data_IF_617287121931
#
_entry.id   IF_617287121931
#
_cell.length_a   1.000
_cell.length_b   1.000
_cell.length_c   1.000
_cell.angle_alpha   90.00
_cell.angle_beta   90.00
_cell.angle_gamma   90.00
#
_symmetry.space_group_name_H-M   'P 1'
#
loop_
_entity.id
_entity.type
_entity.pdbx_description
1 polymer ?
#
# COMPACT_ATOMS: atom_id res chain seq x y z
N UNK A 1 26.28 56.30 -111.77
CA UNK A 1 25.82 55.24 -111.44
C UNK A 1 26.18 54.70 -109.33
N UNK A 2 25.36 54.29 -108.79
CA UNK A 2 25.86 53.71 -107.29
C UNK A 2 26.45 54.16 -105.99
N UNK A 3 26.26 55.49 -106.10
CA UNK A 3 26.73 55.78 -104.33
C UNK A 3 25.61 56.80 -103.10
N UNK A 4 24.42 56.75 -103.86
CA UNK A 4 23.56 57.69 -102.72
C UNK A 4 22.50 56.58 -102.54
N UNK A 5 22.26 55.71 -103.14
CA UNK A 5 21.31 54.97 -102.68
C UNK A 5 21.66 54.18 -101.19
N UNK A 6 22.86 54.01 -100.45
CA UNK A 6 23.01 53.28 -99.38
C UNK A 6 22.76 54.17 -98.16
N UNK A 7 22.80 55.36 -98.04
CA UNK A 7 22.51 56.15 -97.45
C UNK A 7 20.85 56.56 -96.77
N UNK A 8 20.32 56.12 -97.40
CA UNK A 8 18.55 55.98 -97.51
C UNK A 8 18.19 54.82 -96.68
N UNK A 9 18.85 53.96 -97.11
CA UNK A 9 18.43 52.43 -96.27
C UNK A 9 19.20 52.05 -95.10
N UNK A 10 20.05 53.21 -94.46
CA UNK A 10 20.62 53.23 -93.18
C UNK A 10 20.04 54.29 -92.84
N UNK A 11 19.33 55.07 -92.94
CA UNK A 11 18.62 55.60 -91.81
C UNK A 11 17.26 55.36 -91.56
N UNK A 12 16.27 54.24 -92.38
CA UNK A 12 15.47 53.74 -92.12
C UNK A 12 15.12 52.99 -91.09
N UNK A 13 16.92 52.03 -91.05
CA UNK A 13 16.82 50.75 -89.89
C UNK A 13 17.02 51.81 -88.39
N UNK A 14 17.75 52.63 -88.71
CA UNK A 14 17.79 53.76 -87.24
C UNK A 14 16.37 54.09 -86.20
N UNK A 15 15.55 53.98 -87.50
CA UNK A 15 14.36 54.88 -86.95
C UNK A 15 13.18 53.91 -86.58
N UNK A 16 13.78 52.55 -86.49
CA UNK A 16 13.12 51.56 -86.33
C UNK A 16 13.25 51.16 -84.96
N UNK A 17 14.64 51.10 -84.36
CA UNK A 17 14.83 51.02 -83.06
C UNK A 17 15.10 51.86 -82.24
N UNK A 18 14.42 52.89 -82.76
CA UNK A 18 13.98 53.93 -81.53
C UNK A 18 12.42 53.82 -81.10
N UNK A 19 11.63 52.72 -81.24
CA UNK A 19 10.54 52.49 -80.84
C UNK A 19 10.52 51.27 -79.95
N UNK A 20 10.77 52.30 -78.59
CA UNK A 20 10.84 51.49 -77.73
C UNK A 20 9.50 50.72 -77.44
N UNK A 21 9.13 49.48 -77.41
CA UNK A 21 8.07 48.70 -76.68
C UNK A 21 7.76 49.63 -75.26
N UNK A 22 6.80 50.58 -75.62
CA UNK A 22 6.12 50.53 -74.45
C UNK A 22 5.25 49.34 -73.98
N UNK A 23 6.08 48.80 -73.35
CA UNK A 23 5.46 47.66 -72.32
C UNK A 23 4.23 48.40 -71.42
N UNK A 24 3.24 48.82 -71.77
CA UNK A 24 2.11 49.44 -71.03
C UNK A 24 2.12 48.87 -69.54
N UNK A 25 3.12 49.36 -68.67
CA UNK A 25 3.25 48.47 -67.05
C UNK A 25 1.58 49.20 -66.90
N UNK A 26 0.88 48.45 -66.32
CA UNK A 26 -0.05 48.43 -66.08
C UNK A 26 0.09 48.90 -64.31
N UNK A 27 0.50 50.39 -64.36
CA UNK A 27 0.36 50.65 -62.81
C UNK A 27 -0.65 50.53 -61.84
N UNK A 28 -0.86 48.86 -61.24
CA UNK A 28 -1.49 48.54 -60.54
C UNK A 28 -1.26 49.24 -59.33
N UNK A 29 -2.08 50.27 -59.08
CA UNK A 29 -2.09 51.16 -57.51
C UNK A 29 -1.24 50.61 -56.65
N UNK A 30 -0.13 50.74 -56.28
CA UNK A 30 0.91 50.27 -55.58
C UNK A 30 -0.08 50.59 -53.85
N UNK A 31 -0.81 51.54 -53.77
CA UNK A 31 -1.78 51.57 -52.50
C UNK A 31 -2.96 50.45 -52.46
N UNK A 32 -3.10 49.99 -53.97
CA UNK A 32 -4.65 49.20 -53.44
C UNK A 32 -3.76 47.90 -53.12
N UNK A 33 -2.82 47.67 -53.55
CA UNK A 33 -2.15 46.20 -53.79
C UNK A 33 -1.38 46.19 -52.20
N UNK A 34 -1.11 47.43 -51.68
CA UNK A 34 -0.80 47.47 -50.06
C UNK A 34 -1.70 47.30 -49.08
N UNK A 35 -3.11 47.63 -49.49
CA UNK A 35 -4.71 47.50 -48.75
C UNK A 35 -4.69 46.12 -48.97
N UNK A 36 -5.14 45.45 -50.22
CA UNK A 36 -5.45 43.88 -50.30
C UNK A 36 -4.41 43.23 -49.27
N UNK A 37 -2.91 43.59 -49.36
CA UNK A 37 -1.74 42.46 -48.65
C UNK A 37 -1.89 42.75 -47.27
N UNK A 38 -2.78 43.84 -46.83
CA UNK A 38 -3.21 44.53 -45.58
C UNK A 38 -4.01 44.19 -44.86
N UNK A 39 -5.32 43.77 -45.89
CA UNK A 39 -6.62 43.12 -45.23
C UNK A 39 -6.34 41.95 -45.48
N UNK A 40 -5.25 40.87 -46.25
CA UNK A 40 -4.92 39.50 -46.02
C UNK A 40 -3.88 39.22 -45.04
N UNK A 41 -3.28 39.83 -44.83
CA UNK A 41 -2.64 39.82 -43.44
C UNK A 41 -3.54 39.84 -41.93
N UNK A 42 -4.36 40.89 -41.72
CA UNK A 42 -5.29 41.15 -41.01
C UNK A 42 -6.21 40.22 -40.86
N UNK A 43 -6.73 39.04 -41.58
CA UNK A 43 -7.79 38.22 -41.74
C UNK A 43 -6.84 37.08 -41.53
N UNK A 44 -5.42 36.53 -42.00
CA UNK A 44 -4.27 35.46 -41.50
C UNK A 44 -4.70 35.77 -40.38
N UNK A 45 -4.16 36.70 -39.35
CA UNK A 45 -3.91 37.21 -38.19
C UNK A 45 -5.00 37.06 -37.10
N UNK A 46 -6.09 37.33 -37.52
CA UNK A 46 -7.52 37.08 -37.13
C UNK A 46 -7.52 35.35 -36.50
N UNK A 47 -7.74 34.68 -38.27
CA UNK A 47 -8.17 33.26 -38.14
C UNK A 47 -6.66 32.35 -37.28
N UNK A 48 -5.50 32.64 -37.28
CA UNK A 48 -4.16 32.81 -36.39
C UNK A 48 -4.55 32.49 -34.92
N UNK A 49 -5.24 33.86 -34.41
CA UNK A 49 -5.29 34.06 -33.00
C UNK A 49 -7.00 33.29 -32.75
N UNK A 50 -7.77 32.93 -33.54
CA UNK A 50 -9.02 31.99 -33.28
C UNK A 50 -8.51 30.55 -33.35
N UNK A 51 -7.55 30.10 -34.02
CA UNK A 51 -6.84 28.81 -33.83
C UNK A 51 -6.14 28.64 -32.30
N UNK A 52 -5.18 29.89 -31.67
CA UNK A 52 -4.44 30.01 -30.92
C UNK A 52 -5.70 30.01 -29.62
N UNK A 53 -6.90 30.61 -29.83
CA UNK A 53 -7.82 30.80 -28.27
C UNK A 53 -8.44 29.61 -28.56
N UNK A 54 -8.74 28.44 -29.48
CA UNK A 54 -9.38 27.22 -29.53
C UNK A 54 -8.25 26.42 -28.99
N UNK A 55 -6.80 26.09 -29.17
CA UNK A 55 -5.35 25.70 -28.98
C UNK A 55 -5.48 25.22 -27.37
N UNK A 56 -5.69 27.17 -26.64
CA UNK A 56 -5.12 27.41 -25.32
C UNK A 56 -6.81 26.91 -24.59
N UNK A 57 -7.52 26.72 -25.03
CA UNK A 57 -8.79 26.04 -24.58
C UNK A 57 -9.32 24.65 -24.41
N UNK A 58 -7.98 24.04 -25.23
CA UNK A 58 -8.29 22.80 -25.12
C UNK A 58 -6.95 21.98 -24.52
N UNK A 59 -5.79 22.76 -24.43
CA UNK A 59 -4.54 22.69 -23.22
C UNK A 59 -5.32 23.02 -21.91
N UNK A 60 -6.25 24.09 -21.93
CA UNK A 60 -6.96 24.30 -20.17
C UNK A 60 -7.54 22.83 -19.91
N UNK A 61 -8.38 23.00 -20.61
CA UNK A 61 -9.11 21.44 -20.82
C UNK A 61 -8.69 19.95 -20.38
N UNK A 62 -7.55 20.03 -20.74
CA UNK A 62 -6.39 18.84 -20.89
C UNK A 62 -5.78 18.56 -19.49
N UNK A 63 -5.07 19.92 -19.06
CA UNK A 63 -4.70 20.02 -17.28
C UNK A 63 -5.36 19.89 -16.41
N UNK A 64 -6.83 20.85 -16.72
CA UNK A 64 -8.25 20.49 -15.65
C UNK A 64 -8.47 18.85 -15.51
N UNK A 65 -8.34 18.02 -16.68
CA UNK A 65 -8.47 16.68 -16.09
C UNK A 65 -7.55 15.60 -15.80
N UNK A 66 -6.37 16.70 -16.04
CA UNK A 66 -4.78 15.91 -15.21
C UNK A 66 -4.90 16.04 -13.93
N UNK A 67 -4.73 16.82 -13.58
CA UNK A 67 -4.98 17.84 -12.19
C UNK A 67 -6.51 17.35 -11.43
N UNK A 68 -7.92 17.00 -11.79
CA UNK A 68 -8.26 15.77 -11.27
C UNK A 68 -8.20 15.08 -11.30
N UNK A 69 -7.81 14.22 -11.92
CA UNK A 69 -7.09 12.78 -11.73
C UNK A 69 -6.17 12.66 -10.99
N UNK A 70 -4.85 13.60 -11.00
CA UNK A 70 -3.76 13.38 -9.89
C UNK A 70 -4.51 13.50 -8.43
N UNK A 71 -5.46 14.27 -8.21
CA UNK A 71 -5.81 14.68 -7.03
C UNK A 71 -7.35 13.07 -6.69
N UNK A 72 -7.73 12.85 -7.54
CA UNK A 72 -8.06 11.72 -7.58
C UNK A 72 -7.20 10.37 -7.04
N UNK A 73 -6.32 9.89 -7.55
CA UNK A 73 -5.39 8.85 -7.50
C UNK A 73 -4.84 9.35 -6.02
N UNK A 74 -4.12 10.72 -5.41
CA UNK A 74 -4.15 10.71 -4.07
C UNK A 74 -5.13 11.04 -2.79
N UNK A 75 -6.15 10.79 -3.44
CA UNK A 75 -7.54 10.55 -2.74
C UNK A 75 -7.67 9.25 -2.47
N UNK A 76 -7.03 8.99 -3.62
CA UNK A 76 -7.33 7.02 -3.15
C UNK A 76 -6.12 6.35 -2.61
N UNK A 77 -5.03 6.75 -2.70
CA UNK A 77 -3.45 6.36 -2.63
C UNK A 77 -3.87 6.82 -0.87
N UNK A 78 -3.92 7.65 -0.27
CA UNK A 78 -4.43 8.31 1.28
C UNK A 78 -5.21 7.44 2.04
N UNK A 79 -6.28 7.11 0.88
CA UNK A 79 -7.19 6.20 2.17
C UNK A 79 -6.80 4.74 1.60
N UNK A 80 -6.07 4.30 1.33
CA UNK A 80 -5.36 2.78 1.29
C UNK A 80 -4.38 2.93 1.66
N UNK A 81 -3.38 4.22 2.34
CA UNK A 81 -2.73 3.91 3.18
C UNK A 81 -3.44 4.02 4.54
N UNK A 82 -4.32 4.67 4.91
CA UNK A 82 -5.42 5.01 6.03
C UNK A 82 -5.81 3.51 6.36
N UNK A 83 -6.01 2.57 5.34
CA UNK A 83 -6.93 1.02 5.46
C UNK A 83 -5.47 0.32 6.14
N UNK A 84 -4.57 0.75 5.35
CA UNK A 84 -3.66 -0.76 5.77
C UNK A 84 -2.90 -0.18 6.90
N UNK A 85 -2.46 1.22 7.61
CA UNK A 85 -2.33 1.68 8.91
C UNK A 85 -3.20 0.87 10.29
N UNK A 86 -4.58 1.28 9.61
CA UNK A 86 -5.71 0.44 10.44
C UNK A 86 -5.51 -1.26 10.43
N UNK A 87 -5.04 -2.16 9.63
CA UNK A 87 -4.85 -3.22 9.85
C UNK A 87 -3.92 -3.54 10.34
N UNK A 88 -2.88 -2.76 10.11
CA UNK A 88 -1.97 -3.19 10.70
C UNK A 88 -1.72 -3.03 12.43
N UNK A 89 -2.31 -2.04 12.61
CA UNK A 89 -2.89 -1.65 14.15
C UNK A 89 -3.62 -2.69 14.65
N UNK A 90 -4.48 -3.36 13.84
CA UNK A 90 -5.25 -4.57 14.34
C UNK A 90 -4.60 -5.83 14.47
N UNK A 91 -3.87 -6.26 13.51
CA UNK A 91 -3.07 -6.76 13.54
C UNK A 91 -2.00 -7.15 14.78
N UNK A 92 -1.39 -6.04 14.86
CA UNK A 92 -0.45 -5.84 16.35
C UNK A 92 -1.51 -6.13 17.79
N UNK A 93 -2.30 -5.76 17.71
CA UNK A 93 -3.09 -5.71 18.90
C UNK A 93 -3.27 -7.09 18.91
N UNK A 94 -4.12 -7.87 18.04
CA UNK A 94 -4.25 -9.39 17.37
C UNK A 94 -3.19 -10.53 18.25
N UNK A 95 -1.84 -10.11 17.32
CA UNK A 95 -0.18 -10.79 17.96
C UNK A 95 -0.33 -10.52 19.71
N UNK A 96 -0.45 -9.20 20.11
CA UNK A 96 -0.64 -8.85 21.58
C UNK A 96 -1.51 -9.54 22.51
N UNK A 97 -2.81 -10.43 22.01
CA UNK A 97 -3.46 -10.78 22.51
C UNK A 97 -3.50 -12.36 22.56
N UNK A 98 -2.43 -12.92 21.23
CA UNK A 98 -2.40 -14.55 21.07
C UNK A 98 -1.10 -14.71 21.79
N UNK A 99 -0.04 -13.77 22.04
CA UNK A 99 1.05 -13.82 22.73
C UNK A 99 0.57 -13.75 24.29
N UNK A 100 -0.01 -12.83 25.10
CA UNK A 100 -0.62 -12.79 26.21
C UNK A 100 -1.34 -14.33 26.75
N UNK A 101 -2.55 -14.47 25.55
CA UNK A 101 -3.10 -16.48 25.54
C UNK A 101 -1.81 -17.17 25.78
N UNK A 102 -0.96 -17.32 25.27
CA UNK A 102 0.14 -18.25 24.73
C UNK A 102 0.82 -18.07 25.96
N UNK A 103 0.61 -17.07 26.62
CA UNK A 103 1.86 -16.68 27.78
C UNK A 103 1.02 -18.02 29.20
N UNK A 104 -0.40 -17.44 29.23
CA UNK A 104 -1.45 -17.88 30.56
C UNK A 104 -1.30 -19.39 29.80
N UNK A 105 -1.84 -20.01 29.12
CA UNK A 105 -1.47 -21.43 28.97
C UNK A 105 0.23 -21.94 28.81
N UNK A 106 1.12 -21.39 28.60
CA UNK A 106 2.09 -22.18 29.22
C UNK A 106 2.13 -21.94 31.02
N UNK A 107 1.92 -21.05 31.49
CA UNK A 107 2.17 -21.35 32.71
C UNK A 107 1.02 -22.05 33.14
N UNK A 108 -0.52 -21.88 32.76
CA UNK A 108 -1.45 -23.34 33.04
C UNK A 108 -0.52 -24.25 33.14
N UNK A 109 0.18 -24.71 32.00
CA UNK A 109 0.46 -26.18 31.77
C UNK A 109 1.68 -26.44 32.21
N UNK A 110 2.31 -25.80 32.92
CA UNK A 110 3.25 -25.40 33.96
C UNK A 110 3.21 -25.79 35.25
N UNK A 111 2.05 -25.61 35.70
CA UNK A 111 1.10 -25.41 37.01
C UNK A 111 0.89 -26.56 37.12
N UNK A 112 0.23 -27.51 35.88
CA UNK A 112 -0.48 -28.83 36.31
C UNK A 112 0.79 -30.00 35.94
N UNK A 113 1.62 -29.62 35.00
CA UNK A 113 2.96 -30.50 35.28
C UNK A 113 3.35 -30.61 36.79
N UNK A 114 3.71 -29.37 37.49
CA UNK A 114 4.39 -29.59 38.86
C UNK A 114 3.18 -29.86 39.50
N UNK A 115 2.08 -29.62 39.58
CA UNK A 115 0.80 -30.42 40.18
C UNK A 115 0.94 -31.89 40.53
N UNK A 116 0.73 -32.26 38.66
CA UNK A 116 0.60 -33.77 38.07
C UNK A 116 1.91 -34.81 39.29
N UNK A 117 3.11 -33.50 39.14
CA UNK A 117 4.40 -34.17 39.76
C UNK A 117 4.23 -34.39 41.47
N UNK A 118 3.69 -33.35 42.02
CA UNK A 118 3.62 -33.44 43.33
C UNK A 118 2.66 -34.51 43.22
N UNK A 119 1.40 -35.19 42.96
CA UNK A 119 0.60 -35.77 43.17
C UNK A 119 1.25 -37.29 42.88
N UNK A 120 1.97 -37.65 42.07
CA UNK A 120 2.90 -38.60 41.95
C UNK A 120 4.14 -39.23 43.39
N UNK A 121 4.58 -38.15 43.35
CA UNK A 121 5.26 -38.03 45.28
C UNK A 121 4.27 -38.58 45.74
N UNK A 122 2.94 -37.99 46.21
CA UNK A 122 2.30 -37.68 47.33
C UNK A 122 1.73 -39.46 47.77
N UNK A 123 1.43 -39.61 46.26
CA UNK A 123 0.86 -41.20 46.42
C UNK A 123 2.17 -42.44 46.42
N UNK A 124 3.13 -42.24 45.93
CA UNK A 124 4.49 -42.99 46.38
C UNK A 124 4.68 -42.80 47.58
N UNK A 125 4.72 -41.61 47.82
CA UNK A 125 5.15 -41.79 49.94
C UNK A 125 3.71 -42.62 50.46
N UNK A 126 2.88 -42.30 50.09
CA UNK A 126 1.06 -42.73 50.86
C UNK A 126 1.74 -44.40 50.51
N UNK A 127 2.00 -44.90 49.14
CA UNK A 127 2.00 -46.46 49.17
C UNK A 127 3.23 -46.66 49.82
N UNK A 128 4.68 -46.43 50.38
CA UNK A 128 5.45 -46.65 51.11
C UNK A 128 4.79 -46.71 52.53
N UNK A 129 4.28 -45.91 53.06
CA UNK A 129 3.81 -45.78 54.01
C UNK A 129 2.41 -46.71 54.68
N UNK A 130 2.09 -46.97 53.85
CA UNK A 130 0.76 -48.11 53.46
C UNK A 130 2.10 -49.78 53.89
N UNK A 131 2.42 -49.44 52.79
CA UNK A 131 3.63 -51.23 52.73
C UNK A 131 4.07 -51.50 54.28
N UNK A 132 4.39 -50.12 54.63
CA UNK A 132 5.49 -50.21 55.88
C UNK A 132 4.47 -50.68 56.88
N UNK A 133 3.44 -49.84 56.64
CA UNK A 133 2.01 -50.12 58.02
C UNK A 133 1.83 -51.95 57.86
N UNK A 134 1.48 -52.42 56.40
CA UNK A 134 1.13 -54.10 56.37
C UNK A 134 2.26 -54.80 56.61
N UNK A 135 3.15 -54.57 56.85
CA UNK A 135 4.11 -55.57 56.61
C UNK A 135 4.96 -55.28 58.51
N UNK A 136 4.55 -54.20 59.61
CA UNK A 136 4.40 -54.38 60.78
C UNK A 136 3.17 -55.37 61.09
N UNK A 137 2.31 -54.98 61.11
CA UNK A 137 1.17 -55.72 61.10
C UNK A 137 1.08 -56.97 60.83
N UNK A 138 1.71 -57.22 59.48
CA UNK A 138 1.72 -58.64 59.54
C UNK A 138 2.30 -59.40 60.32
N UNK A 139 3.67 -58.88 60.61
CA UNK A 139 4.92 -59.20 61.65
C UNK A 139 3.99 -59.25 63.26
N UNK A 140 3.24 -59.14 63.67
CA UNK A 140 2.77 -58.76 64.65
C UNK A 140 3.10 -57.67 65.41
N UNK A 141 4.23 -56.82 64.79
CA UNK A 141 5.35 -56.13 65.46
C UNK A 141 4.50 -54.50 65.82
N UNK A 142 3.43 -54.11 66.08
CA UNK A 142 2.62 -53.48 66.64
C UNK A 142 1.90 -53.14 67.65
N UNK A 143 2.42 -52.20 68.34
CA UNK A 143 1.02 -52.06 69.54
C UNK A 143 -0.02 -50.81 69.20
N UNK A 144 -0.97 -51.23 69.78
CA UNK A 144 -2.76 -50.46 69.83
C UNK A 144 -2.48 -49.11 69.38
N UNK A 145 -1.47 -48.29 70.37
CA UNK A 145 -0.91 -46.75 70.19
C UNK A 145 0.10 -46.84 69.01
N UNK A 146 0.96 -47.58 68.19
CA UNK A 146 1.64 -47.37 67.23
C UNK A 146 0.50 -47.75 66.07
N UNK A 147 -0.65 -48.40 66.17
CA UNK A 147 -1.56 -48.89 64.91
C UNK A 147 -1.84 -47.60 64.38
N UNK A 148 -3.03 -46.80 65.61
CA UNK A 148 -3.54 -45.41 65.55
C UNK A 148 -2.78 -44.44 65.43
N UNK A 149 -1.51 -44.82 65.80
CA UNK A 149 -0.42 -43.43 64.94
C UNK A 149 0.03 -43.69 63.32
N UNK A 150 0.13 -44.71 63.28
CA UNK A 150 0.19 -45.23 61.50
C UNK A 150 -1.07 -44.88 60.63
N UNK A 151 -2.92 -44.97 61.09
CA UNK A 151 -3.89 -45.02 60.67
C UNK A 151 -3.95 -43.40 60.60
N UNK A 152 -3.30 -42.72 61.46
CA UNK A 152 -3.32 -41.29 61.47
C UNK A 152 -2.45 -40.57 60.34
N UNK A 153 -1.34 -41.10 60.31
CA UNK A 153 -0.31 -40.64 58.92
C UNK A 153 -0.92 -40.81 58.11
N UNK A 154 -1.81 -42.09 57.39
CA UNK A 154 -2.14 -42.86 56.40
C UNK A 154 -3.01 -41.64 56.16
N UNK A 155 -4.10 -41.52 56.86
CA UNK A 155 -5.10 -40.72 56.61
C UNK A 155 -4.71 -38.93 56.17
N UNK A 156 -3.67 -39.04 56.79
CA UNK A 156 -3.21 -37.21 56.77
C UNK A 156 -2.68 -37.48 55.14
N UNK A 157 -1.65 -38.70 55.11
CA UNK A 157 -1.40 -38.51 53.51
C UNK A 157 -2.23 -38.74 52.37
N UNK A 158 -3.62 -39.15 52.38
CA UNK A 158 -4.55 -39.34 51.90
C UNK A 158 -5.49 -38.33 51.58
N UNK A 159 -5.31 -36.95 52.95
CA UNK A 159 -5.74 -36.29 52.68
C UNK A 159 -5.10 -34.84 51.67
N UNK A 160 -3.59 -35.08 51.88
CA UNK A 160 -2.76 -34.72 50.77
C UNK A 160 -2.56 -34.63 50.05
N UNK A 161 -2.91 -36.45 48.98
CA UNK A 161 -3.32 -36.52 47.56
C UNK A 161 -4.57 -35.95 46.97
N UNK A 162 -5.71 -35.89 47.85
CA UNK A 162 -6.92 -35.15 47.69
C UNK A 162 -7.09 -34.26 47.36
N UNK A 163 -6.17 -33.13 48.05
CA UNK A 163 -6.29 -31.56 48.02
C UNK A 163 -5.40 -31.66 46.63
N UNK A 164 -4.30 -31.85 46.26
CA UNK A 164 -3.88 -31.96 45.20
C UNK A 164 -4.46 -32.56 44.10
N UNK A 165 -5.49 -33.73 43.88
CA UNK A 165 -6.42 -33.48 43.09
C UNK A 165 -7.36 -32.89 42.93
N UNK A 166 -7.51 -31.89 43.87
CA UNK A 166 -8.65 -30.96 43.54
C UNK A 166 -8.28 -29.74 43.27
N UNK A 167 -6.97 -29.29 43.23
CA UNK A 167 -6.10 -28.11 42.79
C UNK A 167 -5.62 -28.78 41.37
N UNK A 168 -6.01 -30.01 41.14
CA UNK A 168 -5.76 -30.15 39.69
C UNK A 168 -7.52 -30.00 38.74
N UNK A 169 -8.19 -30.93 39.58
CA UNK A 169 -9.49 -30.42 39.18
C UNK A 169 -10.11 -29.43 38.96
N UNK A 170 -9.69 -28.12 39.65
CA UNK A 170 -10.04 -27.08 39.49
C UNK A 170 -8.78 -25.99 38.85
N UNK A 171 -7.75 -26.32 38.25
CA UNK A 171 -7.23 -26.25 37.61
C UNK A 171 -7.79 -26.25 35.78
N UNK A 172 -8.42 -27.34 35.97
CA UNK A 172 -9.05 -28.22 34.17
C UNK A 172 -10.02 -27.38 34.17
N UNK A 173 -11.03 -26.88 34.85
CA UNK A 173 -11.96 -26.04 35.08
C UNK A 173 -12.03 -24.81 34.45
N UNK A 174 -10.69 -23.70 33.92
CA UNK A 174 -10.70 -22.70 33.13
C UNK A 174 -9.28 -23.22 32.75
#
# INVERSE_FOLDING_TARGET
>A
MKKLTSCVLCLFTFCISLAQEVKTTIVVDSAQVKIESSKANINEKKSQLKSDIQDQKKISREQKKIDNRATDERRELAKAQKKLKKEQKQIQKENRAISKNNDKRNDAKKREIKLNQRLVNANKDLFKLQEKFEQKKSEGNLSAVENSKFEVKITKKQLEVRKIEEEISNLKKY
#
